data_IF_774274142094
#
_entry.id   IF_774274142094
#
_cell.length_a   1.000
_cell.length_b   1.000
_cell.length_c   1.000
_cell.angle_alpha   90.00
_cell.angle_beta   90.00
_cell.angle_gamma   90.00
#
_symmetry.space_group_name_H-M   'P 1'
#
loop_
_entity.id
_entity.type
_entity.pdbx_description
1 polymer ?
#
# COMPACT_ATOMS: atom_id res chain seq x y z
N UNK A 1 -60.84 9.77 64.99
CA UNK A 1 -61.72 8.85 63.95
C UNK A 1 -61.65 9.88 62.35
N UNK A 2 -60.98 10.09 61.86
CA UNK A 2 -59.52 9.41 61.15
C UNK A 2 -58.72 10.70 60.40
N UNK A 3 -57.45 11.43 60.83
CA UNK A 3 -56.33 10.73 60.80
C UNK A 3 -55.86 10.87 59.37
N UNK A 4 -54.81 10.73 58.33
CA UNK A 4 -53.44 11.54 58.61
C UNK A 4 -53.13 12.83 57.54
N UNK A 5 -52.14 13.42 57.64
CA UNK A 5 -50.94 13.66 58.49
C UNK A 5 -50.20 14.12 57.14
N UNK A 6 -49.35 14.78 57.09
CA UNK A 6 -48.31 15.35 56.02
C UNK A 6 -46.92 14.41 55.29
N UNK A 7 -46.64 14.76 54.19
CA UNK A 7 -45.44 15.20 53.80
C UNK A 7 -45.48 15.72 52.19
N UNK A 8 -44.92 16.31 51.77
CA UNK A 8 -43.13 17.07 51.97
C UNK A 8 -43.07 17.09 50.27
N UNK A 9 -42.91 17.63 49.47
CA UNK A 9 -42.53 18.05 48.37
C UNK A 9 -42.00 19.99 48.58
N UNK A 10 -40.27 19.51 48.05
CA UNK A 10 -39.33 20.58 48.01
C UNK A 10 -39.57 21.17 46.91
N UNK A 11 -38.97 22.40 47.33
CA UNK A 11 -38.69 23.78 46.54
C UNK A 11 -37.45 23.25 45.49
N UNK A 12 -37.17 24.09 44.46
CA UNK A 12 -36.86 25.63 44.07
C UNK A 12 -36.78 25.94 42.56
N UNK A 13 -37.24 27.21 42.84
CA UNK A 13 -37.19 27.80 41.74
C UNK A 13 -35.76 27.94 40.35
N UNK A 14 -37.47 28.39 39.60
CA UNK A 14 -36.46 29.30 38.33
C UNK A 14 -35.82 30.40 38.06
N UNK A 15 -34.51 30.35 38.33
CA UNK A 15 -33.88 32.07 38.38
C UNK A 15 -33.71 32.19 36.58
N UNK A 16 -34.20 33.69 35.73
CA UNK A 16 -34.35 34.34 35.06
C UNK A 16 -33.15 35.62 35.48
N UNK A 17 -31.60 35.56 34.64
CA UNK A 17 -31.16 37.39 34.98
C UNK A 17 -30.28 37.03 33.83
N UNK A 18 -30.40 38.16 33.05
CA UNK A 18 -29.55 38.98 32.24
C UNK A 18 -28.58 39.46 32.19
N UNK A 19 -27.49 39.36 30.37
CA UNK A 19 -26.79 40.60 30.46
C UNK A 19 -25.24 40.76 30.93
N UNK A 20 -24.33 40.57 30.17
CA UNK A 20 -23.63 41.74 29.27
C UNK A 20 -22.54 41.01 28.68
N UNK A 21 -22.38 41.47 27.99
CA UNK A 21 -21.23 41.24 27.14
C UNK A 21 -20.08 41.99 27.66
N UNK A 22 -18.77 42.13 27.62
CA UNK A 22 -17.50 42.61 28.08
C UNK A 22 -16.68 42.65 26.90
N UNK A 23 -16.35 43.53 26.03
CA UNK A 23 -15.51 43.29 25.27
C UNK A 23 -14.20 43.91 25.51
N UNK A 24 -13.27 43.55 25.52
CA UNK A 24 -11.82 43.98 25.47
C UNK A 24 -10.84 44.06 24.29
N UNK A 25 -10.36 44.98 23.78
CA UNK A 25 -9.79 45.01 22.26
C UNK A 25 -7.76 45.06 22.73
N UNK A 26 -7.16 44.42 22.49
CA UNK A 26 -6.17 44.63 21.94
C UNK A 26 -5.45 44.18 20.51
N UNK A 27 -5.40 45.72 19.81
CA UNK A 27 -4.12 45.73 18.87
C UNK A 27 -3.33 44.93 17.89
N UNK A 28 -4.39 44.85 16.46
CA UNK A 28 -3.05 44.77 15.66
C UNK A 28 -2.86 46.00 14.57
N UNK A 29 -1.54 46.40 14.90
CA UNK A 29 -1.17 47.47 13.84
C UNK A 29 -0.67 46.98 12.81
N UNK A 30 -1.13 47.62 11.67
CA UNK A 30 -0.68 47.32 10.09
C UNK A 30 0.15 48.52 9.97
N UNK A 31 1.33 48.44 9.73
CA UNK A 31 1.88 49.14 8.75
C UNK A 31 2.22 48.56 7.47
N UNK A 32 1.46 49.67 6.75
CA UNK A 32 1.41 49.89 5.43
C UNK A 32 2.44 51.45 5.08
N UNK A 33 3.64 51.32 4.78
CA UNK A 33 4.21 52.12 3.81
C UNK A 33 5.08 51.64 2.75
N UNK A 34 4.76 52.33 1.81
CA UNK A 34 4.96 51.90 0.23
C UNK A 34 6.16 52.48 -0.21
N UNK A 35 7.14 52.31 -0.80
CA UNK A 35 7.91 52.73 -1.47
C UNK A 35 8.16 52.21 -2.49
N UNK A 36 7.57 52.23 -3.78
CA UNK A 36 8.09 52.03 -5.38
C UNK A 36 8.63 53.51 -5.88
N UNK A 37 10.18 53.74 -6.25
CA UNK A 37 10.70 54.54 -6.91
C UNK A 37 11.32 53.97 -8.02
N UNK A 38 10.32 54.43 -9.13
CA UNK A 38 11.10 53.81 -10.32
C UNK A 38 12.28 54.71 -10.94
N UNK A 39 13.47 54.07 -10.56
CA UNK A 39 14.81 54.75 -11.66
C UNK A 39 15.09 53.58 -12.99
N UNK A 40 15.07 54.38 -13.97
CA UNK A 40 15.42 53.88 -15.25
C UNK A 40 16.82 53.77 -15.20
N UNK A 41 17.41 52.79 -15.47
CA UNK A 41 18.82 52.96 -16.07
C UNK A 41 20.44 51.94 -15.47
N UNK A 42 20.84 51.04 -16.24
CA UNK A 42 21.65 50.19 -16.22
C UNK A 42 21.55 48.28 -16.72
N UNK A 43 21.83 48.51 -18.07
CA UNK A 43 22.18 47.21 -17.98
C UNK A 43 23.33 46.61 -17.37
N UNK A 44 23.46 45.74 -16.55
CA UNK A 44 24.71 44.64 -16.11
C UNK A 44 24.18 42.93 -16.51
N UNK A 45 24.86 42.08 -17.34
CA UNK A 45 24.56 41.17 -17.40
C UNK A 45 23.47 40.14 -16.12
N UNK A 46 22.37 39.43 -16.16
CA UNK A 46 22.15 38.63 -15.32
C UNK A 46 23.01 37.50 -15.69
N UNK A 47 24.04 37.17 -14.06
CA UNK A 47 24.38 36.08 -13.86
C UNK A 47 22.83 35.00 -13.47
N UNK A 48 23.15 33.77 -14.05
CA UNK A 48 22.31 32.94 -13.56
C UNK A 48 21.98 33.10 -11.84
N UNK A 49 20.97 32.69 -11.51
CA UNK A 49 20.93 32.45 -10.28
C UNK A 49 21.81 31.28 -9.58
N UNK A 50 22.67 31.10 -8.83
CA UNK A 50 23.45 29.57 -8.26
C UNK A 50 22.20 28.35 -7.84
N UNK A 51 22.25 27.08 -8.38
CA UNK A 51 21.08 26.71 -8.20
C UNK A 51 20.55 26.15 -6.51
N UNK A 52 19.79 26.54 -6.09
CA UNK A 52 19.62 26.96 -4.56
C UNK A 52 19.59 25.62 -4.27
N UNK A 53 20.05 25.08 -3.05
CA UNK A 53 21.01 24.31 -2.45
C UNK A 53 19.53 23.07 -2.37
N UNK A 54 19.44 22.63 -2.60
CA UNK A 54 18.31 21.28 -2.53
C UNK A 54 18.57 21.09 -0.98
N UNK A 55 17.57 21.71 -0.22
CA UNK A 55 16.67 21.96 0.73
C UNK A 55 16.82 20.02 1.95
N UNK A 56 17.47 19.66 2.70
CA UNK A 56 17.22 18.34 3.39
C UNK A 56 16.44 18.65 4.81
N UNK A 57 15.80 17.62 4.58
CA UNK A 57 15.00 17.27 5.99
C UNK A 57 15.60 17.31 7.30
N UNK A 58 14.94 18.21 7.99
CA UNK A 58 16.02 18.32 9.56
C UNK A 58 15.92 17.08 10.39
N UNK A 59 17.33 16.92 10.96
CA UNK A 59 17.41 15.89 11.95
C UNK A 59 17.69 16.34 13.42
N UNK A 60 16.65 15.95 14.24
CA UNK A 60 16.33 16.05 15.62
C UNK A 60 16.29 15.26 16.53
N UNK A 61 16.90 14.43 17.01
CA UNK A 61 17.11 13.36 18.27
C UNK A 61 15.92 13.04 18.83
N UNK A 62 14.70 12.42 18.85
CA UNK A 62 13.48 12.09 19.81
C UNK A 62 12.39 13.07 19.25
N UNK A 63 12.39 14.06 18.03
CA UNK A 63 11.25 14.76 17.70
C UNK A 63 11.51 15.05 16.38
N UNK A 64 10.19 15.30 15.88
CA UNK A 64 9.79 15.58 14.24
C UNK A 64 8.88 16.37 14.16
N UNK A 65 9.71 17.86 13.81
CA UNK A 65 8.58 19.11 13.44
C UNK A 65 8.16 18.78 11.98
N UNK A 66 7.39 19.59 11.55
CA UNK A 66 6.74 19.24 9.73
C UNK A 66 8.00 20.14 9.17
N UNK A 67 7.75 19.23 7.98
CA UNK A 67 8.44 19.91 7.14
C UNK A 67 8.03 20.83 6.21
N UNK A 68 7.20 21.91 6.41
CA UNK A 68 7.18 23.21 6.44
C UNK A 68 6.28 23.04 4.98
N UNK A 69 6.01 21.87 4.52
CA UNK A 69 5.53 21.71 2.79
C UNK A 69 3.94 21.19 3.25
N UNK A 70 2.60 21.63 2.69
CA UNK A 70 1.02 21.19 2.89
C UNK A 70 0.76 20.57 1.52
N UNK A 71 0.33 19.16 1.80
CA UNK A 71 -0.52 18.35 1.03
C UNK A 71 -1.69 19.15 0.76
N UNK A 72 -2.06 18.60 -0.24
CA UNK A 72 -3.68 20.05 -1.01
C UNK A 72 -4.69 19.70 -0.03
N UNK A 73 -4.99 18.41 0.50
CA UNK A 73 -5.95 18.50 1.06
C UNK A 73 -5.91 17.65 2.51
N UNK A 74 -6.57 18.30 3.32
CA UNK A 74 -7.05 17.63 4.76
C UNK A 74 -7.11 16.14 5.13
N UNK A 75 -7.16 15.41 6.43
CA UNK A 75 -7.83 14.28 6.21
C UNK A 75 -6.96 13.20 5.67
N UNK A 76 -5.63 13.52 6.12
CA UNK A 76 -4.60 12.33 5.05
C UNK A 76 -3.97 11.59 5.99
N UNK A 77 -4.83 10.11 5.03
CA UNK A 77 -4.24 8.77 6.41
C UNK A 77 -4.12 7.77 5.01
N UNK A 78 -3.30 6.76 5.91
CA UNK A 78 -2.54 5.65 4.92
C UNK A 78 -1.12 6.52 3.66
N UNK A 79 0.00 5.93 3.70
CA UNK A 79 1.00 6.08 2.92
C UNK A 79 2.00 4.88 2.80
N UNK A 80 2.19 4.74 1.47
CA UNK A 80 3.22 3.61 0.90
C UNK A 80 3.96 4.02 0.21
N UNK A 81 5.46 3.44 0.39
CA UNK A 81 6.50 3.85 -0.73
C UNK A 81 6.40 2.84 -2.12
N UNK A 82 6.59 3.35 -3.40
CA UNK A 82 5.65 2.86 -4.75
C UNK A 82 6.68 1.06 -4.56
N UNK A 83 7.07 0.11 -5.04
CA UNK A 83 7.27 -0.72 -5.58
C UNK A 83 8.02 -0.64 -7.08
N UNK A 84 6.54 -0.10 -7.93
CA UNK A 84 6.95 -0.28 -9.28
C UNK A 84 7.94 0.98 -9.39
N UNK A 85 6.93 2.82 -9.25
CA UNK A 85 8.15 3.86 -9.59
C UNK A 85 9.00 4.47 -8.52
N UNK A 86 10.69 3.90 -8.32
CA UNK A 86 11.27 4.83 -7.24
C UNK A 86 11.26 6.03 -6.90
N UNK A 87 11.42 6.34 -6.21
CA UNK A 87 10.98 7.45 -4.92
C UNK A 87 9.68 7.82 -5.24
N UNK A 88 8.56 6.55 -5.87
CA UNK A 88 6.90 7.72 -5.37
C UNK A 88 6.34 7.04 -4.43
N UNK A 89 5.68 7.89 -3.95
CA UNK A 89 4.63 7.57 -2.31
C UNK A 89 3.19 7.90 -2.88
N UNK A 90 2.62 7.03 -1.89
CA UNK A 90 0.90 7.16 -2.36
C UNK A 90 0.41 7.21 -1.11
N UNK A 91 -0.96 8.05 -1.05
CA UNK A 91 -1.20 8.44 0.19
C UNK A 91 -2.95 8.32 -0.19
N UNK A 92 -4.00 8.32 0.54
CA UNK A 92 -5.36 8.36 0.96
C UNK A 92 -5.55 9.56 1.63
N UNK A 93 -7.32 9.81 1.71
CA UNK A 93 -7.82 10.20 2.49
C UNK A 93 -8.87 9.30 3.04
N UNK A 94 -8.96 9.18 4.81
CA UNK A 94 -10.08 9.06 5.52
C UNK A 94 -11.29 9.73 5.73
N UNK A 95 -11.06 11.08 5.67
CA UNK A 95 -12.42 11.94 5.78
C UNK A 95 -12.47 13.33 4.90
N UNK A 96 -13.73 13.87 5.49
CA UNK A 96 -13.95 15.28 4.57
C UNK A 96 -14.82 14.96 3.34
N UNK A 97 -15.43 16.47 2.76
CA UNK A 97 -16.09 16.14 1.66
C UNK A 97 -15.11 16.12 0.81
N UNK A 98 -15.68 15.43 -0.39
CA UNK A 98 -15.16 15.18 -1.98
C UNK A 98 -15.43 16.69 -2.86
N UNK A 99 -14.13 17.40 -2.93
CA UNK A 99 -14.85 18.76 -3.66
C UNK A 99 -13.55 18.85 -4.87
N UNK A 100 -14.07 19.80 -6.08
CA UNK A 100 -13.20 19.86 -7.32
C UNK A 100 -11.49 20.33 -6.75
N UNK A 101 -11.10 19.33 -7.38
CA UNK A 101 -9.50 19.65 -6.87
C UNK A 101 -8.99 18.80 -5.84
N UNK A 102 -10.18 18.43 -5.04
CA UNK A 102 -9.83 17.33 -3.27
C UNK A 102 -10.62 16.37 -3.80
N UNK A 103 -10.40 15.84 -4.31
CA UNK A 103 -11.50 14.29 -4.64
C UNK A 103 -11.56 13.71 -3.45
N UNK A 104 -11.86 12.73 -2.76
CA UNK A 104 -11.96 11.90 -1.31
C UNK A 104 -11.96 10.24 -2.20
N UNK A 105 -12.95 10.11 -3.28
CA UNK A 105 -12.64 8.70 -3.72
C UNK A 105 -11.22 8.84 -4.96
N UNK A 106 -10.17 8.99 -3.78
CA UNK A 106 -8.94 8.79 -5.32
C UNK A 106 -7.44 8.55 -4.26
N UNK A 107 -6.60 7.84 -5.00
CA UNK A 107 -5.17 8.17 -4.20
C UNK A 107 -4.21 9.11 -4.83
N UNK A 108 -3.46 9.71 -4.37
CA UNK A 108 -2.68 10.82 -4.13
C UNK A 108 -1.16 10.41 -4.06
N UNK A 109 -0.68 10.84 -5.57
CA UNK A 109 0.58 10.48 -5.32
C UNK A 109 1.61 12.01 -4.81
N UNK A 110 3.28 11.40 -4.63
CA UNK A 110 3.77 12.33 -3.86
C UNK A 110 5.47 11.76 -4.66
N UNK A 111 6.34 12.67 -4.98
CA UNK A 111 7.35 12.19 -5.08
C UNK A 111 8.91 13.04 -3.65
N UNK A 112 9.05 12.10 -2.82
CA UNK A 112 10.07 12.33 -1.99
C UNK A 112 11.51 11.96 -2.22
N UNK A 113 12.55 13.03 -2.25
CA UNK A 113 13.77 13.47 -2.43
C UNK A 113 14.59 12.23 -1.61
N UNK A 114 16.14 12.13 -2.19
CA UNK A 114 16.75 11.66 -0.76
C UNK A 114 17.35 12.14 0.15
N UNK A 115 16.89 13.37 0.43
CA UNK A 115 16.50 14.53 1.48
C UNK A 115 15.43 14.30 2.32
N UNK A 116 14.19 13.68 1.70
CA UNK A 116 13.13 13.94 2.32
C UNK A 116 12.25 14.66 2.56
N UNK A 117 12.36 15.69 1.03
CA UNK A 117 11.26 16.69 0.49
C UNK A 117 11.04 16.22 0.12
N UNK A 118 9.61 16.77 -0.17
CA UNK A 118 8.48 16.56 -1.85
C UNK A 118 9.08 17.28 -2.80
N UNK A 119 8.99 16.55 -3.89
CA UNK A 119 9.24 16.67 -5.33
C UNK A 119 7.95 16.84 -6.09
N UNK A 120 7.83 17.12 -7.63
CA UNK A 120 7.66 17.37 -8.65
C UNK A 120 7.00 16.31 -9.27
N UNK A 121 5.58 15.54 -8.74
CA UNK A 121 5.13 14.29 -9.81
C UNK A 121 5.45 14.55 -11.50
N UNK A 122 4.51 15.71 -11.71
CA UNK A 122 4.38 15.78 -13.37
C UNK A 122 4.70 17.30 -13.56
N UNK A 123 5.44 18.03 -14.08
CA UNK A 123 5.32 19.18 -14.76
C UNK A 123 6.03 19.57 -13.07
N UNK A 124 4.84 20.69 -13.26
CA UNK A 124 5.27 21.48 -11.58
C UNK A 124 4.38 21.01 -10.37
N UNK A 125 3.62 20.03 -10.41
CA UNK A 125 2.24 19.03 -9.90
C UNK A 125 2.83 18.43 -8.58
N UNK A 126 3.27 18.51 -7.56
CA UNK A 126 3.82 18.02 -6.57
C UNK A 126 3.12 16.95 -5.86
N UNK A 127 1.15 17.24 -6.31
CA UNK A 127 0.31 16.02 -5.24
C UNK A 127 -0.37 15.97 -6.70
N UNK A 128 -0.49 14.87 -7.73
CA UNK A 128 -1.57 14.62 -8.19
C UNK A 128 -2.33 13.53 -8.00
N UNK A 129 -3.95 13.78 -7.80
CA UNK A 129 -4.21 12.74 -7.31
C UNK A 129 -5.01 11.61 -8.90
N UNK A 130 -4.70 10.85 -8.34
CA UNK A 130 -5.53 9.67 -9.41
C UNK A 130 -7.41 8.72 -9.00
N UNK A 131 -7.93 9.39 -9.59
CA UNK A 131 -9.51 8.81 -9.32
C UNK A 131 -9.78 7.42 -8.89
N UNK A 132 -10.73 6.92 -7.80
CA UNK A 132 -10.42 5.62 -7.78
C UNK A 132 -11.96 5.14 -8.62
N UNK A 133 -12.59 4.12 -9.22
CA UNK A 133 -13.75 4.03 -9.72
C UNK A 133 -13.97 2.36 -9.13
N UNK A 134 -15.45 1.79 -8.99
CA UNK A 134 -16.02 0.85 -8.23
C UNK A 134 -15.80 0.67 -7.14
N UNK A 135 -15.41 1.53 -6.46
CA UNK A 135 -15.58 1.81 -5.18
C UNK A 135 -15.92 3.37 -4.75
N UNK A 136 -16.71 3.55 -3.38
CA UNK A 136 -16.73 4.63 -2.75
C UNK A 136 -16.00 4.72 -1.28
N UNK A 137 -15.21 6.21 -1.25
CA UNK A 137 -14.68 6.15 0.46
C UNK A 137 -15.23 6.76 1.61
N UNK A 138 -15.78 5.36 2.02
CA UNK A 138 -16.41 5.25 3.05
C UNK A 138 -15.55 5.64 4.55
N UNK A 139 -14.59 4.90 4.96
CA UNK A 139 -13.77 5.62 5.48
C UNK A 139 -12.45 4.64 5.40
N UNK A 140 -11.63 4.99 3.94
CA UNK A 140 -10.55 4.35 3.75
C UNK A 140 -9.46 4.77 4.53
N UNK A 141 -8.95 3.85 5.63
CA UNK A 141 -7.34 4.26 6.31
C UNK A 141 -5.89 4.23 5.93
N UNK A 142 -6.10 2.80 5.56
CA UNK A 142 -4.67 3.23 4.90
C UNK A 142 -4.23 1.84 3.62
N UNK A 143 -2.98 2.01 3.31
CA UNK A 143 -2.92 1.61 1.77
C UNK A 143 -1.62 0.89 1.92
N UNK A 144 -1.57 -0.57 0.95
CA UNK A 144 0.04 -1.30 1.10
C UNK A 144 -0.05 -1.88 -0.49
N UNK A 145 0.97 -2.00 -0.67
CA UNK A 145 1.60 -2.64 -1.86
C UNK A 145 2.17 -4.27 -1.77
N UNK A 146 1.25 -5.30 -2.53
CA UNK A 146 1.57 -6.73 -2.30
C UNK A 146 3.13 -6.67 -3.68
N UNK A 147 3.61 -8.37 -3.61
CA UNK A 147 4.36 -8.72 -4.14
C UNK A 147 4.53 -8.72 -5.38
N UNK A 148 3.15 -8.42 -6.01
CA UNK A 148 3.10 -8.41 -7.35
C UNK A 148 3.18 -7.16 -7.96
N UNK A 149 2.88 -5.91 -7.01
CA UNK A 149 3.21 -4.86 -7.22
C UNK A 149 1.54 -4.02 -7.13
N UNK A 150 0.75 -4.77 -6.79
CA UNK A 150 -0.83 -4.17 -6.86
C UNK A 150 -0.84 -3.65 -5.55
N UNK A 151 -1.83 -2.22 -5.75
CA UNK A 151 -2.16 -0.98 -4.85
C UNK A 151 -3.24 -2.01 -4.04
N UNK A 152 -3.46 -1.67 -2.75
CA UNK A 152 -4.52 -2.30 -2.33
C UNK A 152 -4.84 -1.20 -1.15
N UNK A 153 -6.23 -0.92 -1.01
CA UNK A 153 -6.80 0.04 -0.14
C UNK A 153 -7.29 -0.88 0.98
N UNK A 154 -7.37 -0.14 1.95
CA UNK A 154 -7.81 -0.40 3.49
C UNK A 154 -9.16 0.49 3.86
N UNK A 155 -10.54 -0.04 3.35
CA UNK A 155 -11.26 0.35 4.02
C UNK A 155 -11.73 -0.09 5.34
N UNK A 156 -11.03 0.70 6.28
CA UNK A 156 -10.85 0.00 8.06
C UNK A 156 -11.40 0.86 8.78
N UNK A 157 -11.93 2.15 8.71
CA UNK A 157 -12.55 2.81 9.59
C UNK A 157 -13.79 2.14 9.98
N UNK A 158 -14.51 2.08 11.30
CA UNK A 158 -15.63 1.58 11.62
C UNK A 158 -16.20 1.91 13.37
N UNK A 159 -15.72 3.31 13.57
CA UNK A 159 -15.87 4.08 14.22
C UNK A 159 -17.35 3.61 14.81
N UNK A 160 -18.06 4.03 13.75
CA UNK A 160 -19.78 3.74 14.36
C UNK A 160 -20.18 2.07 14.33
N UNK A 161 -19.20 1.24 14.37
CA UNK A 161 -19.90 -0.42 14.27
C UNK A 161 -20.40 -0.97 12.95
N UNK A 162 -21.12 0.32 11.71
CA UNK A 162 -22.11 -0.32 11.02
C UNK A 162 -21.16 -0.33 9.65
N UNK A 163 -20.11 0.65 9.38
CA UNK A 163 -18.73 0.52 8.34
C UNK A 163 -18.73 -1.11 7.59
N UNK A 164 -18.57 -1.12 6.86
CA UNK A 164 -18.67 -2.56 6.21
C UNK A 164 -17.01 -2.69 5.92
N UNK A 165 -16.24 -2.90 6.68
CA UNK A 165 -14.93 -3.09 5.99
C UNK A 165 -14.07 -3.77 5.10
N UNK A 166 -13.65 -3.30 4.31
CA UNK A 166 -13.19 -4.17 3.05
C UNK A 166 -11.65 -4.26 2.68
N UNK A 167 -11.11 -5.08 1.99
CA UNK A 167 -9.85 -4.75 1.16
C UNK A 167 -10.31 -4.52 -0.38
N UNK A 168 -9.57 -3.37 -1.16
CA UNK A 168 -10.43 -2.95 -2.14
C UNK A 168 -8.36 -3.22 -3.33
N UNK A 169 -8.44 -4.24 -4.49
CA UNK A 169 -7.21 -4.15 -5.19
C UNK A 169 -7.32 -2.82 -6.42
N UNK A 170 -6.08 -2.03 -6.09
CA UNK A 170 -6.19 -1.15 -7.57
C UNK A 170 -4.97 -1.49 -8.31
N UNK A 171 -4.57 -0.75 -9.80
CA UNK A 171 -3.36 -0.76 -10.28
C UNK A 171 -2.48 0.19 -9.38
N UNK A 172 -1.32 0.22 -9.01
CA UNK A 172 -0.39 1.23 -8.73
C UNK A 172 -0.02 2.30 -10.23
N UNK A 173 -0.62 3.39 -10.10
CA UNK A 173 -0.46 4.73 -10.90
C UNK A 173 0.68 5.13 -11.25
N UNK A 174 0.77 5.09 -12.82
CA UNK A 174 2.37 5.53 -13.36
C UNK A 174 2.02 7.06 -12.69
N UNK A 175 3.38 7.40 -12.80
CA UNK A 175 3.73 8.53 -12.37
C UNK A 175 3.08 10.08 -13.01
N UNK A 176 3.15 9.35 -14.45
CA UNK A 176 2.12 10.22 -15.40
C UNK A 176 0.87 10.01 -16.00
N UNK A 177 0.34 9.37 -15.21
CA UNK A 177 -1.29 8.89 -15.15
C UNK A 177 -2.05 9.90 -14.73
N UNK A 178 -3.60 9.97 -15.29
CA UNK A 178 -4.40 10.31 -14.46
C UNK A 178 -5.29 9.59 -13.94
N UNK A 179 -5.72 8.00 -14.51
CA UNK A 179 -6.83 7.69 -13.87
C UNK A 179 -7.68 7.66 -14.92
N UNK A 180 -9.05 7.10 -14.72
CA UNK A 180 -9.10 6.35 -13.33
C UNK A 180 -8.49 5.08 -13.12
N UNK A 181 -8.34 4.80 -11.52
CA UNK A 181 -8.09 3.83 -11.15
C UNK A 181 -9.03 2.89 -11.23
N UNK A 182 -9.07 1.17 -11.18
CA UNK A 182 -10.51 0.71 -11.19
C UNK A 182 -10.37 -0.42 -10.50
N UNK A 183 -11.37 -0.42 -9.60
CA UNK A 183 -11.68 -1.41 -8.70
C UNK A 183 -11.84 -3.06 -9.28
N UNK A 184 -10.41 -3.78 -8.81
CA UNK A 184 -10.61 -5.20 -9.50
C UNK A 184 -10.83 -6.40 -8.87
N UNK A 185 -10.72 -6.13 -7.58
CA UNK A 185 -10.84 -7.18 -6.48
C UNK A 185 -11.83 -6.19 -5.03
N UNK A 186 -12.68 -6.82 -4.36
CA UNK A 186 -12.92 -6.25 -3.13
C UNK A 186 -13.38 -7.39 -2.14
N UNK A 187 -13.10 -7.76 -0.86
CA UNK A 187 -12.93 -8.20 -0.05
C UNK A 187 -13.68 -8.10 1.00
N UNK A 188 -14.78 -8.47 1.43
CA UNK A 188 -15.16 -8.32 3.14
C UNK A 188 -14.69 -8.42 3.98
N UNK A 189 -14.00 -7.78 5.09
CA UNK A 189 -13.58 -8.61 6.27
C UNK A 189 -14.33 -8.77 7.32
N UNK A 190 -13.77 -9.49 8.19
CA UNK A 190 -14.94 -10.56 9.04
C UNK A 190 -13.78 -10.73 10.16
N UNK A 191 -14.08 -10.21 11.31
CA UNK A 191 -13.74 -10.31 12.36
C UNK A 191 -13.83 -11.34 13.28
N UNK A 192 -12.73 -11.79 13.96
CA UNK A 192 -13.15 -13.44 14.78
C UNK A 192 -14.33 -13.08 16.27
N UNK A 193 -13.37 -12.13 17.23
CA UNK A 193 -13.45 -11.54 18.24
C UNK A 193 -13.73 -10.28 18.68
N UNK A 194 -14.76 -9.64 18.01
CA UNK A 194 -15.22 -8.27 18.52
C UNK A 194 -16.34 -8.67 19.50
N UNK A 195 -16.10 -8.23 21.04
CA UNK A 195 -16.81 -8.63 21.78
C UNK A 195 -17.86 -7.42 22.41
N UNK A 196 -17.78 -6.36 21.24
CA UNK A 196 -18.31 -4.94 21.79
C UNK A 196 -20.48 -5.28 21.60
N UNK A 197 -21.00 -5.20 21.91
CA UNK A 197 -22.37 -5.51 21.80
C UNK A 197 -22.91 -4.73 20.24
N UNK A 198 -23.55 -5.35 19.43
CA UNK A 198 -24.05 -4.93 18.62
C UNK A 198 -22.94 -4.78 17.30
N UNK A 199 -21.26 -4.80 17.65
CA UNK A 199 -20.33 -4.12 16.86
C UNK A 199 -19.65 -5.86 16.44
N UNK A 200 -19.34 -6.00 14.96
CA UNK A 200 -18.89 -7.12 14.45
C UNK A 200 -17.45 -7.17 14.06
N UNK A 201 -17.20 -5.76 13.93
CA UNK A 201 -16.01 -5.18 13.33
C UNK A 201 -15.41 -3.93 14.40
N UNK A 202 -13.68 -4.29 14.01
CA UNK A 202 -12.61 -3.27 15.05
C UNK A 202 -12.62 -1.55 14.07
N UNK A 203 -12.31 -0.37 14.83
CA UNK A 203 -11.55 0.24 14.28
C UNK A 203 -10.76 -0.19 14.12
N UNK A 204 -9.94 0.07 12.67
CA UNK A 204 -8.53 -0.30 12.17
C UNK A 204 -8.32 0.67 11.62
N UNK A 205 -6.78 0.94 11.88
CA UNK A 205 -6.30 2.11 10.84
C UNK A 205 -4.85 1.81 10.35
N UNK A 206 -4.43 0.74 10.44
CA UNK A 206 -3.16 0.45 10.06
C UNK A 206 -3.59 -0.91 9.23
N UNK A 207 -2.80 -1.07 7.72
CA UNK A 207 -2.67 -2.32 6.55
C UNK A 207 -1.62 -2.38 6.14
N UNK A 208 -1.22 -3.87 6.74
CA UNK A 208 0.34 -4.74 5.97
C UNK A 208 0.25 -5.64 4.98
N UNK A 209 1.35 -5.32 4.27
CA UNK A 209 1.30 -6.52 3.10
C UNK A 209 2.86 -7.33 3.53
N UNK A 210 2.77 -8.71 4.10
CA UNK A 210 3.83 -9.45 4.60
C UNK A 210 3.96 -10.45 4.35
N UNK A 211 5.15 -11.69 3.19
CA UNK A 211 4.96 -12.87 3.24
C UNK A 211 3.59 -12.96 2.15
N UNK A 212 2.84 -12.47 1.81
CA UNK A 212 1.39 -13.17 0.64
C UNK A 212 0.15 -13.09 1.76
N UNK A 213 0.05 -12.38 2.57
CA UNK A 213 -0.72 -11.70 3.41
C UNK A 213 -0.82 -11.01 3.95
N UNK A 214 -2.13 -10.36 4.23
CA UNK A 214 -2.50 -8.71 5.00
C UNK A 214 -2.26 -9.18 6.20
N UNK A 215 -1.81 -7.77 7.08
CA UNK A 215 -2.25 -8.31 8.76
C UNK A 215 -2.80 -6.16 9.01
N UNK A 216 -3.92 -6.36 9.51
CA UNK A 216 -5.03 -5.57 9.84
C UNK A 216 -4.61 -4.77 11.42
N UNK A 217 -4.68 -3.98 11.94
CA UNK A 217 -3.90 -3.38 13.30
C UNK A 217 -5.38 -2.90 14.06
N UNK A 218 -6.26 -2.94 14.70
CA UNK A 218 -7.23 -2.02 15.21
C UNK A 218 -6.96 -0.85 16.09
N UNK A 219 -7.04 0.06 16.28
CA UNK A 219 -6.75 1.19 16.63
C UNK A 219 -7.53 0.89 18.21
N UNK A 220 -6.91 0.17 19.08
CA UNK A 220 -7.67 0.33 19.98
C UNK A 220 -6.22 -0.02 20.89
N UNK A 221 -6.50 -0.09 22.73
CA UNK A 221 -5.39 -0.20 23.25
C UNK A 221 -5.07 -1.79 23.28
N UNK A 222 -3.69 -2.24 23.77
CA UNK A 222 -2.95 -3.08 23.09
C UNK A 222 -2.70 -4.01 21.54
N UNK A 223 -3.31 -2.81 20.94
CA UNK A 223 -3.68 -3.17 19.06
C UNK A 223 -3.18 -4.15 18.62
N UNK A 224 -4.31 -5.19 18.70
CA UNK A 224 -4.97 -6.20 18.29
C UNK A 224 -4.27 -6.82 16.74
N UNK A 225 -3.74 -7.70 16.57
CA UNK A 225 -3.13 -7.95 15.34
C UNK A 225 -3.89 -8.97 14.16
N UNK A 226 -4.23 -8.92 13.00
CA UNK A 226 -5.19 -9.83 12.76
C UNK A 226 -4.57 -9.89 11.03
N UNK A 227 -4.01 -11.55 10.91
CA UNK A 227 -4.14 -12.25 9.65
C UNK A 227 -5.31 -11.50 8.86
N UNK A 228 -5.06 -11.38 7.43
CA UNK A 228 -6.35 -11.80 6.44
C UNK A 228 -5.96 -13.32 5.54
N UNK A 229 -7.16 -13.81 5.65
CA UNK A 229 -7.11 -14.87 4.59
C UNK A 229 -8.22 -15.04 3.93
N UNK A 230 -7.63 -14.64 2.56
CA UNK A 230 -8.73 -14.16 1.08
C UNK A 230 -9.12 -14.89 0.71
N UNK A 231 -10.45 -15.22 0.29
CA UNK A 231 -10.93 -16.20 -0.55
C UNK A 231 -10.41 -16.71 -1.95
N UNK A 232 -10.60 -17.47 -2.72
CA UNK A 232 -10.44 -17.60 -3.96
C UNK A 232 -10.75 -16.66 -4.79
N UNK A 233 -10.79 -16.25 -6.37
CA UNK A 233 -11.32 -15.07 -7.10
C UNK A 233 -10.84 -13.60 -6.78
N UNK A 234 -11.77 -12.62 -7.05
CA UNK A 234 -11.94 -10.97 -7.07
C UNK A 234 -12.88 -10.60 -6.32
N UNK A 235 -13.66 -11.24 -5.48
CA UNK A 235 -14.27 -10.86 -4.32
C UNK A 235 -14.93 -11.93 -3.37
N UNK A 236 -15.18 -11.99 -1.99
CA UNK A 236 -15.89 -13.01 -1.22
C UNK A 236 -15.99 -12.01 0.27
N UNK A 237 -15.55 -12.98 1.18
CA UNK A 237 -15.54 -12.66 2.32
C UNK A 237 -14.34 -13.20 3.08
N UNK A 238 -13.32 -12.22 3.40
CA UNK A 238 -11.64 -12.84 3.91
C UNK A 238 -12.31 -13.25 5.49
N UNK A 239 -11.77 -14.10 6.07
CA UNK A 239 -11.48 -14.42 7.38
C UNK A 239 -10.46 -13.72 8.03
N UNK A 240 -10.39 -13.35 9.59
CA UNK A 240 -9.05 -12.58 10.05
C UNK A 240 -8.91 -13.55 11.24
N UNK A 241 -7.81 -13.90 11.60
CA UNK A 241 -7.14 -14.72 12.04
C UNK A 241 -6.40 -13.43 13.05
N UNK A 242 -6.67 -13.55 14.47
CA UNK A 242 -5.95 -12.50 15.22
C UNK A 242 -4.47 -13.68 15.68
N UNK A 243 -3.12 -12.40 15.37
CA UNK A 243 -1.84 -13.01 15.46
C UNK A 243 -1.30 -12.81 16.81
N UNK A 244 -1.56 -11.26 17.35
CA UNK A 244 -0.85 -11.12 18.35
C UNK A 244 -1.19 -9.90 18.41
N UNK A 245 -0.80 -8.79 19.74
CA UNK A 245 -1.05 -7.73 19.79
C UNK A 245 0.02 -6.95 20.78
N UNK A 246 0.17 -5.55 20.40
CA UNK A 246 0.86 -4.93 21.18
C UNK A 246 1.05 -4.75 22.72
N UNK A 247 1.67 -4.22 23.13
CA UNK A 247 1.93 -4.27 24.84
C UNK A 247 2.83 -3.33 25.02
N UNK A 248 3.03 -2.87 26.30
CA UNK A 248 3.88 -1.96 26.76
C UNK A 248 3.92 -0.62 26.43
N UNK A 249 2.65 -0.20 26.37
CA UNK A 249 2.09 1.30 25.85
C UNK A 249 2.28 1.48 24.63
N UNK A 250 2.16 0.88 23.55
CA UNK A 250 2.08 1.04 22.06
C UNK A 250 0.79 0.43 21.99
N UNK A 251 0.15 1.25 21.97
CA UNK A 251 -1.58 1.22 21.42
C UNK A 251 -2.19 2.18 20.33
N UNK A 252 -2.94 2.29 20.00
CA UNK A 252 -4.14 3.07 19.13
C UNK A 252 -3.54 3.14 17.86
N UNK A 253 -2.62 2.41 17.19
CA UNK A 253 -1.68 2.08 15.71
C UNK A 253 -2.76 2.84 14.74
N UNK A 254 -2.09 3.70 14.14
CA UNK A 254 -2.63 4.12 12.64
C UNK A 254 -1.76 3.38 11.41
N UNK A 255 -0.83 3.66 11.95
CA UNK A 255 0.00 3.08 10.37
C UNK A 255 0.98 1.95 11.02
N UNK A 256 1.51 0.96 10.01
CA UNK A 256 2.78 0.02 10.08
C UNK A 256 3.61 0.20 9.05
N UNK A 257 4.75 -0.46 8.60
CA UNK A 257 5.32 -0.06 7.91
C UNK A 257 6.69 -1.41 8.09
N UNK A 258 7.36 -2.18 7.30
CA UNK A 258 8.24 -3.12 7.33
C UNK A 258 9.77 -2.55 6.48
N UNK A 259 10.77 -2.19 7.10
CA UNK A 259 11.87 -1.83 5.78
C UNK A 259 12.34 -3.07 5.02
N UNK A 260 12.62 -2.28 3.95
CA UNK A 260 12.99 -3.21 2.97
C UNK A 260 14.00 -4.60 2.74
N UNK A 261 15.12 -4.32 3.86
CA UNK A 261 15.86 -5.33 4.88
C UNK A 261 15.32 -6.13 5.60
N UNK A 262 13.49 -6.07 5.84
CA UNK A 262 13.47 -6.61 7.22
C UNK A 262 14.12 -7.06 8.66
N UNK A 263 14.68 -5.91 8.50
CA UNK A 263 15.19 -5.32 10.14
C UNK A 263 14.95 -4.72 10.74
N UNK A 264 13.69 -3.78 10.17
CA UNK A 264 12.91 -3.05 11.16
C UNK A 264 11.50 -3.30 10.93
N UNK A 265 10.57 -3.19 11.94
CA UNK A 265 9.37 -2.55 11.64
C UNK A 265 8.80 -1.39 12.35
N UNK A 266 8.12 -0.62 11.81
CA UNK A 266 7.75 0.55 12.46
C UNK A 266 6.12 0.51 12.84
N UNK A 267 5.50 1.32 13.98
CA UNK A 267 4.48 1.56 13.66
C UNK A 267 4.15 3.20 14.28
N UNK A 268 3.08 3.51 14.47
CA UNK A 268 2.71 4.85 14.76
C UNK A 268 1.43 5.74 15.40
N UNK A 269 1.24 5.88 16.46
CA UNK A 269 0.23 6.59 16.75
C UNK A 269 -0.05 8.15 16.07
N UNK A 270 -1.04 8.80 16.64
CA UNK A 270 -1.13 10.43 16.54
C UNK A 270 0.10 11.41 16.61
N UNK A 271 0.58 10.81 17.47
CA UNK A 271 2.16 11.49 18.52
C UNK A 271 3.36 10.80 18.21
N UNK A 272 3.50 10.00 17.99
CA UNK A 272 4.68 9.05 18.32
C UNK A 272 4.88 7.78 17.70
N UNK A 273 6.35 7.88 16.93
CA UNK A 273 6.46 7.06 16.28
C UNK A 273 7.63 5.62 17.41
N UNK A 274 7.32 4.26 17.28
CA UNK A 274 7.88 3.12 17.60
C UNK A 274 8.41 2.55 16.22
N UNK A 275 9.98 2.57 16.22
CA UNK A 275 10.64 1.39 15.66
C UNK A 275 11.26 -0.14 16.52
N UNK A 276 11.04 -1.26 15.93
CA UNK A 276 11.22 -2.44 16.59
C UNK A 276 12.31 -3.01 15.48
N UNK A 277 13.37 -3.71 15.96
CA UNK A 277 14.69 -4.48 15.53
C UNK A 277 13.58 -5.90 15.54
N UNK A 278 13.84 -6.28 14.20
CA UNK A 278 13.10 -7.51 13.92
C UNK A 278 13.85 -8.53 12.76
N UNK A 279 13.53 -9.89 13.06
CA UNK A 279 14.77 -11.11 12.46
C UNK A 279 14.32 -11.07 11.14
N UNK A 280 14.83 -11.26 10.40
CA UNK A 280 14.27 -11.18 8.92
C UNK A 280 14.79 -12.47 8.38
N UNK A 281 14.95 -13.28 9.10
CA UNK A 281 14.76 -14.79 8.89
C UNK A 281 13.36 -15.70 9.53
N UNK A 282 12.72 -14.31 9.78
CA UNK A 282 11.58 -14.51 10.29
C UNK A 282 10.19 -14.60 9.30
N UNK A 283 9.06 -15.08 9.05
CA UNK A 283 8.52 -15.52 7.80
C UNK A 283 6.77 -15.12 8.59
N UNK A 284 5.92 -14.31 7.66
CA UNK A 284 4.53 -13.84 7.69
C UNK A 284 4.00 -14.09 10.02
N UNK A 285 3.00 -15.09 10.05
CA UNK A 285 2.96 -15.01 11.56
C UNK A 285 4.21 -14.89 12.68
N UNK A 286 5.23 -15.62 11.80
CA UNK A 286 6.07 -15.60 13.11
C UNK A 286 7.03 -14.20 13.06
N UNK A 287 7.03 -13.77 11.81
CA UNK A 287 7.42 -12.61 11.98
C UNK A 287 6.87 -11.18 12.53
N UNK A 288 5.36 -11.31 12.41
CA UNK A 288 4.47 -10.72 13.06
C UNK A 288 4.21 -10.75 14.96
N UNK A 289 4.35 -11.85 15.28
CA UNK A 289 4.05 -12.44 16.74
C UNK A 289 5.51 -12.13 17.33
N UNK A 290 6.99 -12.34 16.99
CA UNK A 290 8.24 -11.73 17.35
C UNK A 290 8.18 -10.14 17.15
N UNK A 291 8.15 -9.15 16.29
CA UNK A 291 7.54 -8.55 16.07
C UNK A 291 7.15 -7.66 17.30
N UNK A 292 5.86 -7.65 17.48
CA UNK A 292 4.71 -7.91 18.42
C UNK A 292 4.99 -7.99 20.12
N UNK A 293 5.95 -8.98 20.24
CA UNK A 293 6.55 -8.99 21.37
C UNK A 293 7.65 -8.68 22.42
N UNK A 294 8.39 -7.45 21.14
CA UNK A 294 9.38 -6.86 21.38
C UNK A 294 9.01 -5.81 22.13
N UNK A 295 9.99 -4.85 23.05
CA UNK A 295 10.45 -3.54 23.36
C UNK A 295 10.47 -2.87 22.19
N UNK A 296 10.13 -1.57 21.70
CA UNK A 296 11.13 -0.72 20.31
C UNK A 296 12.55 -0.30 20.86
N UNK A 297 13.12 -0.26 20.19
CA UNK A 297 14.34 -0.29 20.02
C UNK A 297 14.53 1.30 19.77
N UNK A 298 13.71 1.92 18.97
CA UNK A 298 13.50 3.23 18.75
C UNK A 298 12.61 4.01 18.95
N UNK A 299 12.29 5.82 19.25
CA UNK A 299 11.07 6.67 19.34
C UNK A 299 11.56 7.37 19.38
N UNK A 300 10.29 8.21 18.32
CA UNK A 300 10.11 9.88 18.39
C UNK A 300 8.79 10.36 18.70
N UNK A 301 8.72 11.77 18.60
CA UNK A 301 7.38 12.26 19.02
C UNK A 301 7.44 13.56 17.92
N UNK A 302 6.15 13.44 17.02
CA UNK A 302 5.70 14.28 16.33
C UNK A 302 5.34 15.74 16.99
N UNK A 303 6.08 16.76 16.05
CA UNK A 303 5.36 18.33 16.62
C UNK A 303 4.26 18.86 15.89
N UNK A 304 3.60 19.08 16.31
CA UNK A 304 2.69 20.18 16.20
C UNK A 304 2.12 21.23 17.18
N UNK A 305 1.09 22.42 16.67
CA UNK A 305 0.66 23.09 17.55
C UNK A 305 -0.83 22.57 17.50
N UNK A 306 -1.21 21.80 18.71
CA UNK A 306 -2.38 21.42 18.64
C UNK A 306 -2.30 19.80 19.36
N UNK A 307 -1.35 18.85 18.99
CA UNK A 307 -1.64 17.38 18.25
C UNK A 307 -1.59 17.43 16.86
N UNK A 308 -0.62 16.48 16.17
CA UNK A 308 0.69 16.21 15.38
C UNK A 308 -0.51 15.75 14.35
N UNK A 309 -1.50 14.41 14.90
CA UNK A 309 -2.76 13.64 13.88
C UNK A 309 -1.71 13.36 12.79
N UNK A 310 -0.94 12.34 13.04
CA UNK A 310 -0.32 11.50 12.13
C UNK A 310 -0.92 10.32 12.13
N UNK A 311 -1.19 10.15 10.96
CA UNK A 311 -2.11 8.99 10.28
C UNK A 311 -1.27 7.87 8.97
N UNK A 312 -0.43 8.02 8.68
CA UNK A 312 0.19 7.43 7.40
C UNK A 312 1.65 7.41 8.02
N UNK A 313 1.92 6.55 7.42
CA UNK A 313 3.23 6.48 7.26
C UNK A 313 4.51 5.31 6.66
N UNK A 314 5.16 5.00 6.13
CA UNK A 314 6.60 4.39 5.82
C UNK A 314 7.67 4.16 5.60
N UNK A 315 8.00 3.41 5.45
CA UNK A 315 9.39 3.20 5.11
C UNK A 315 9.95 3.61 4.09
N UNK A 316 11.21 4.68 3.63
CA UNK A 316 11.90 4.98 1.89
C UNK A 316 12.27 3.29 1.89
N UNK A 317 11.99 3.19 0.20
CA UNK A 317 12.94 2.04 -0.26
C UNK A 317 14.16 2.01 -0.06
N UNK A 318 14.74 0.98 0.48
CA UNK A 318 15.95 0.99 0.33
C UNK A 318 16.57 1.33 1.36
N UNK A 319 16.02 2.04 2.54
CA UNK A 319 16.74 2.87 3.41
C UNK A 319 16.04 2.37 4.97
N UNK A 320 16.42 3.29 6.22
CA UNK A 320 15.89 3.04 6.96
C UNK A 320 14.72 4.07 6.84
N UNK A 321 14.61 5.58 6.60
CA UNK A 321 14.39 6.82 6.67
C UNK A 321 12.64 6.29 6.57
N UNK A 322 11.98 6.95 6.93
CA UNK A 322 10.71 7.21 7.13
C UNK A 322 9.63 8.47 7.04
N UNK A 323 9.22 8.28 6.07
CA UNK A 323 7.85 9.30 5.46
C UNK A 323 6.93 9.10 6.51
N UNK A 324 6.14 10.38 6.44
CA UNK A 324 4.34 10.56 7.53
C UNK A 324 3.77 11.64 6.75
N UNK A 325 2.70 11.24 6.74
CA UNK A 325 1.03 12.19 6.41
C UNK A 325 0.75 12.39 7.60
N UNK A 326 -0.47 13.61 8.12
CA UNK A 326 -0.22 13.82 8.89
C UNK A 326 -2.69 14.70 8.29
N UNK A 327 -3.43 14.22 8.88
CA UNK A 327 -5.02 15.05 8.83
C UNK A 327 -4.14 16.63 8.79
N UNK A 328 -4.00 17.19 9.45
CA UNK A 328 -3.85 18.75 9.36
C UNK A 328 -3.19 19.46 7.76
N UNK A 329 -2.59 17.93 6.86
CA UNK A 329 -1.48 18.30 5.43
C UNK A 329 0.04 18.26 6.12
N UNK A 330 0.20 18.37 7.19
CA UNK A 330 1.63 18.36 7.65
C UNK A 330 2.04 16.55 6.79
N UNK A 331 3.29 17.26 6.86
CA UNK A 331 4.54 15.98 6.31
C UNK A 331 5.74 15.85 7.33
N UNK A 332 5.92 14.62 7.60
CA UNK A 332 6.87 14.51 8.57
C UNK A 332 8.11 13.81 7.83
N UNK A 333 9.23 13.64 8.23
CA UNK A 333 9.99 12.88 7.92
C UNK A 333 11.29 12.59 9.14
N UNK A 334 11.64 10.99 8.91
CA UNK A 334 12.86 10.30 10.22
C UNK A 334 13.58 9.60 9.17
N UNK A 335 14.76 10.45 9.92
CA UNK A 335 15.88 9.34 9.68
C UNK A 335 16.02 8.75 10.87
N UNK A 336 16.95 7.56 11.07
CA UNK A 336 17.39 6.50 11.86
C UNK A 336 18.04 7.54 13.47
N UNK A 337 18.95 8.40 12.76
CA UNK A 337 19.04 9.56 13.86
C UNK A 337 18.38 10.13 14.67
N UNK A 338 16.85 10.69 14.20
CA UNK A 338 15.69 11.10 14.59
C UNK A 338 15.32 9.63 15.49
N UNK A 339 14.98 8.50 15.58
CA UNK A 339 14.68 7.48 16.41
C UNK A 339 15.52 6.82 17.34
N UNK A 340 16.31 7.53 18.00
CA UNK A 340 17.69 7.14 18.16
C UNK A 340 18.68 5.77 17.27
N UNK A 341 18.75 5.45 16.43
CA UNK A 341 19.68 4.20 15.91
C UNK A 341 20.85 5.68 15.06
N UNK A 342 21.72 5.02 14.87
CA UNK A 342 23.00 5.13 14.01
C UNK A 342 22.76 5.60 12.00
N UNK A 343 22.98 6.62 12.01
CA UNK A 343 22.86 6.46 10.25
C UNK A 343 23.07 5.12 9.42
N UNK A 344 21.86 4.92 8.70
CA UNK A 344 21.77 4.07 8.16
C UNK A 344 23.03 3.56 6.82
N UNK A 345 23.23 2.90 6.38
CA UNK A 345 24.43 2.92 5.82
C UNK A 345 23.93 1.47 4.71
N UNK A 346 23.83 1.62 3.68
CA UNK A 346 23.83 0.29 3.18
C UNK A 346 24.58 -0.89 2.91
N UNK A 347 23.94 -1.94 3.19
CA UNK A 347 25.00 -3.13 2.73
C UNK A 347 26.57 -2.68 1.44
N UNK A 348 27.35 -3.30 1.71
CA UNK A 348 28.29 -3.29 0.49
C UNK A 348 27.53 -4.45 -0.16
N UNK A 349 27.24 -3.80 -1.18
CA UNK A 349 27.24 -3.96 -2.84
C UNK A 349 28.06 -5.21 -2.83
N UNK A 350 28.02 -6.55 -2.87
CA UNK A 350 28.84 -7.48 -3.53
C UNK A 350 28.96 -7.12 -5.37
N UNK A 351 30.32 -6.83 -5.65
CA UNK A 351 30.36 -6.74 -6.92
C UNK A 351 29.86 -7.50 -7.81
N UNK A 352 29.24 -7.11 -9.20
CA UNK A 352 28.86 -8.34 -10.03
C UNK A 352 30.29 -9.28 -9.92
N UNK A 353 29.86 -10.60 -9.48
CA UNK A 353 31.07 -11.93 -10.13
C UNK A 353 31.17 -11.61 -11.54
N UNK A 354 32.22 -11.66 -12.09
CA UNK A 354 32.46 -11.26 -13.55
C UNK A 354 32.06 -12.70 -13.83
N UNK A 355 31.11 -11.98 -15.15
CA UNK A 355 30.30 -12.92 -15.98
C UNK A 355 31.71 -13.80 -16.52
N UNK A 356 31.95 -15.20 -16.48
CA UNK A 356 32.85 -15.50 -17.68
C UNK A 356 32.50 -15.12 -18.74
N UNK A 357 33.21 -14.48 -20.13
CA UNK A 357 32.85 -14.35 -21.32
C UNK A 357 31.96 -15.86 -22.10
N UNK A 358 31.16 -15.69 -22.52
CA UNK A 358 30.46 -16.52 -23.30
C UNK A 358 31.45 -17.35 -23.95
N UNK A 359 30.79 -18.82 -23.81
CA UNK A 359 32.27 -19.73 -24.78
C UNK A 359 31.43 -19.57 -26.29
N UNK A 360 33.02 -19.73 -27.00
CA UNK A 360 32.30 -19.31 -28.69
C UNK A 360 31.61 -20.32 -28.93
N UNK A 361 30.10 -20.20 -29.69
CA UNK A 361 29.71 -21.08 -30.21
C UNK A 361 30.09 -21.69 -31.21
N UNK A 362 30.39 -23.22 -31.29
CA UNK A 362 30.96 -24.29 -32.29
C UNK A 362 30.00 -23.97 -33.28
N UNK A 363 30.80 -23.19 -34.49
CA UNK A 363 29.46 -22.93 -35.38
C UNK A 363 29.07 -24.24 -36.26
N UNK A 364 28.08 -24.37 -36.28
CA UNK A 364 26.70 -25.27 -37.03
C UNK A 364 27.75 -26.22 -38.03
N UNK A 365 27.52 -27.87 -38.03
CA UNK A 365 28.28 -28.59 -39.18
C UNK A 365 27.69 -28.36 -40.10
N UNK A 366 28.18 -27.93 -41.51
CA UNK A 366 27.18 -27.87 -42.77
C UNK A 366 26.67 -29.11 -42.70
N UNK A 367 25.71 -29.11 -43.01
CA UNK A 367 24.06 -30.13 -43.89
C UNK A 367 24.66 -30.46 -45.16
N UNK A 368 24.07 -32.08 -45.35
CA UNK A 368 25.15 -32.62 -46.53
C UNK A 368 23.69 -31.92 -47.86
N UNK A 369 24.30 -31.80 -48.90
CA UNK A 369 23.19 -31.02 -49.96
C UNK A 369 22.55 -32.24 -50.02
N UNK A 370 20.78 -31.82 -50.67
CA UNK A 370 20.01 -32.68 -50.94
C UNK A 370 19.85 -33.63 -51.86
N UNK A 371 19.32 -35.02 -52.16
CA UNK A 371 19.62 -35.66 -53.45
C UNK A 371 18.55 -35.42 -54.24
N UNK A 372 19.39 -35.24 -55.62
CA UNK A 372 18.40 -34.69 -56.96
C UNK A 372 17.50 -35.38 -56.51
N UNK A 373 15.85 -35.32 -57.08
CA UNK A 373 14.81 -36.37 -57.32
C UNK A 373 14.90 -36.44 -58.62
N UNK A 374 14.49 -37.75 -59.01
CA UNK A 374 14.50 -38.26 -60.57
C UNK A 374 13.09 -38.11 -61.05
N UNK A 375 12.72 -37.42 -62.25
CA UNK A 375 11.62 -37.18 -63.20
C UNK A 375 11.12 -38.36 -63.61
N UNK A 376 9.48 -38.34 -63.29
CA UNK A 376 8.33 -39.00 -63.44
C UNK A 376 8.75 -39.84 -65.48
N UNK A 377 8.19 -40.84 -65.40
CA UNK A 377 7.64 -41.66 -66.71
C UNK A 377 6.55 -41.12 -67.57
N UNK A 378 6.63 -40.98 -68.46
CA UNK A 378 6.05 -40.54 -69.38
C UNK A 378 4.39 -41.70 -69.23
N UNK A 379 3.12 -41.62 -69.43
CA UNK A 379 2.53 -42.33 -68.86
C UNK A 379 1.33 -42.17 -70.80
N UNK A 380 1.32 -43.41 -71.04
CA UNK A 380 0.24 -43.68 -72.48
C UNK A 380 -1.41 -44.00 -72.13
N UNK A 381 -2.37 -43.32 -72.98
CA UNK A 381 -3.46 -43.08 -72.71
C UNK A 381 -3.67 -44.39 -73.31
N UNK A 382 -4.71 -45.42 -72.31
CA UNK A 382 -5.71 -46.57 -73.54
C UNK A 382 -7.00 -46.04 -73.02
N UNK A 383 -7.85 -45.56 -74.61
CA UNK A 383 -9.13 -46.04 -74.83
C UNK A 383 -9.35 -47.61 -74.78
N UNK A 384 -10.55 -47.84 -74.12
CA UNK A 384 -11.68 -48.70 -74.72
C UNK A 384 -12.54 -48.68 -73.44
N UNK A 385 -14.01 -48.90 -74.39
CA UNK A 385 -15.46 -48.87 -72.92
C UNK A 385 -15.79 -49.60 -72.24
N UNK A 386 -16.67 -49.57 -71.43
CA UNK A 386 -16.99 -50.55 -70.78
C UNK A 386 -17.73 -51.61 -70.78
N UNK A 387 -18.18 -52.97 -69.95
CA UNK A 387 -18.88 -54.10 -69.94
C UNK A 387 -18.94 -54.86 -68.71
N UNK A 388 -19.73 -55.56 -68.06
CA UNK A 388 -20.64 -55.51 -66.82
C UNK A 388 -20.24 -56.52 -66.04
N UNK A 389 -20.81 -55.79 -64.67
CA UNK A 389 -21.10 -56.73 -63.63
C UNK A 389 -21.93 -58.40 -63.67
N UNK A 390 -21.04 -59.66 -63.87
CA UNK A 390 -21.74 -60.67 -63.09
C UNK A 390 -21.29 -62.08 -62.46
N UNK A 391 -20.93 -61.59 -61.36
CA UNK A 391 -20.36 -63.06 -60.32
C UNK A 391 -19.23 -63.61 -60.87
N UNK A 392 -18.67 -64.97 -59.76
CA UNK A 392 -18.96 -65.35 -58.52
C UNK A 392 -17.74 -65.47 -57.64
N UNK A 393 -18.10 -65.55 -56.52
CA UNK A 393 -17.36 -65.83 -54.90
C UNK A 393 -16.31 -66.89 -55.57
N UNK A 394 -15.16 -66.81 -54.99
CA UNK A 394 -14.07 -67.27 -54.23
C UNK A 394 -13.30 -67.05 -53.36
N UNK A 395 -13.02 -68.00 -52.43
CA UNK A 395 -12.25 -68.44 -51.01
C UNK A 395 -10.94 -68.05 -51.05
N UNK A 396 -10.45 -66.81 -50.13
CA UNK A 396 -8.80 -66.91 -49.92
C UNK A 396 -7.97 -67.44 -48.59
N UNK A 397 -7.45 -68.92 -48.27
CA UNK A 397 -7.26 -69.65 -47.20
C UNK A 397 -5.80 -69.02 -46.47
N UNK A 398 -5.69 -67.77 -46.50
CA UNK A 398 -4.40 -67.04 -45.68
C UNK A 398 -4.45 -66.45 -44.79
N UNK A 399 -5.64 -66.37 -43.90
CA UNK A 399 -5.96 -65.91 -42.56
C UNK A 399 -6.14 -66.44 -41.44
N UNK A 400 -5.77 -67.58 -41.25
CA UNK A 400 -5.60 -68.60 -39.89
C UNK A 400 -5.02 -69.54 -39.45
N UNK A 401 -3.89 -68.63 -39.49
CA UNK A 401 -2.50 -69.19 -38.75
C UNK A 401 -2.00 -67.71 -38.50
N UNK A 402 -2.55 -67.19 -36.89
CA UNK A 402 -1.64 -65.96 -36.32
C UNK A 402 -1.62 -66.11 -34.80
N UNK A 403 -0.55 -66.79 -34.18
CA UNK A 403 -0.54 -67.48 -32.84
C UNK A 403 -0.62 -66.38 -31.92
N UNK A 404 -1.22 -66.53 -30.85
CA UNK A 404 -1.43 -66.04 -29.67
C UNK A 404 -0.54 -65.65 -28.75
N UNK A 405 -0.29 -64.69 -28.04
CA UNK A 405 0.92 -63.83 -27.69
C UNK A 405 0.57 -64.37 -25.63
N UNK A 406 1.59 -64.66 -24.76
CA UNK A 406 1.32 -64.93 -23.78
C UNK A 406 1.21 -63.99 -22.67
N UNK A 407 -0.23 -63.79 -21.70
CA UNK A 407 -0.07 -63.27 -20.78
C UNK A 407 0.90 -63.38 -19.54
N UNK A 408 1.49 -61.88 -18.89
CA UNK A 408 2.31 -62.54 -17.46
C UNK A 408 0.93 -62.75 -16.76
N UNK A 409 1.77 -64.04 -15.38
CA UNK A 409 0.62 -64.06 -14.07
C UNK A 409 0.94 -63.19 -13.24
N UNK A 410 0.23 -62.98 -12.41
CA UNK A 410 0.10 -62.51 -11.38
C UNK A 410 0.75 -62.35 -9.72
N UNK A 411 0.89 -61.59 -8.84
CA UNK A 411 1.45 -61.41 -7.14
C UNK A 411 1.02 -62.71 -6.77
N UNK A 412 1.78 -63.20 -5.81
CA UNK A 412 1.14 -64.09 -4.33
C UNK A 412 1.82 -62.96 -3.26
N UNK A 413 0.73 -63.09 -2.30
CA UNK A 413 1.46 -62.44 -0.88
C UNK A 413 0.29 -61.68 0.17
#
# INVERSE_FOLDING_TARGET
>A
MLRIGETGSLNEEAQVRRRSLWSVVALAAASLAGWYAVTVGGTDASADPAPEKVRDAPIFPGRMPPLGVKLPASEASGLIASKTYPGMYYWLRDGGSSKPGKPRDAIWGMRISAGGMPEAVRGDELFPSYPVTGAKNEDWEDLTVDDAGALWIGQLGANNCKDQQRLLRVAEPAPGGSGPLEVVASYTLRFPDNTKPGCSTYNSEALLWLDGHFYVFAKTSGTPVYRVDLPSGTSGEARLTRIGRFGRDVDNISAASISDDRTRMMVQDHERLWVFTTDPGRTGDDFMKDATSHKASGTARFEASGGASVEGGTFVRGTHDIAFVAEDGNLYYARPQTYGEPAWTPPPTVPPVPTNPPVPTVPPIPTNPPIPTIPPVPTVPPTLPPVPTDGPTWYDPWFDDLPDLPTDPGEAG
#
